data_IF_382588672265
#
_entry.id   IF_382588672265
#
_cell.length_a   1.000
_cell.length_b   1.000
_cell.length_c   1.000
_cell.angle_alpha   90.00
_cell.angle_beta   90.00
_cell.angle_gamma   90.00
#
_symmetry.space_group_name_H-M   'P 1'
#
loop_
_entity.id
_entity.type
_entity.pdbx_description
1 polymer ?
#
# COMPACT_ATOMS: atom_id res chain seq x y z
N UNK A 1 17.29 11.90 -6.49
CA UNK A 1 16.39 12.09 -7.23
C UNK A 1 16.04 10.09 -6.41
N UNK A 2 14.93 9.77 -5.78
CA UNK A 2 14.57 9.04 -5.25
C UNK A 2 13.69 7.66 -6.45
N UNK A 3 14.03 6.72 -6.42
CA UNK A 3 13.17 5.40 -7.51
C UNK A 3 12.07 4.86 -6.55
N UNK A 4 11.32 5.11 -6.49
CA UNK A 4 10.02 4.26 -6.64
C UNK A 4 9.02 4.20 -7.26
N UNK A 5 8.79 2.70 -7.37
CA UNK A 5 7.66 1.68 -7.97
C UNK A 5 6.49 1.33 -7.31
N UNK A 6 5.14 1.80 -8.02
CA UNK A 6 3.83 1.13 -7.56
C UNK A 6 4.19 -0.36 -8.22
N UNK A 7 3.40 -1.25 -7.16
CA UNK A 7 3.34 -2.64 -7.29
C UNK A 7 2.26 -3.52 -6.41
N UNK A 8 2.22 -4.73 -6.68
CA UNK A 8 0.65 -5.63 -6.03
C UNK A 8 1.27 -6.84 -5.24
N UNK A 9 2.73 -7.11 -5.43
CA UNK A 9 2.86 -8.03 -4.98
C UNK A 9 4.29 -8.28 -4.52
N UNK A 10 4.41 -9.12 -3.15
CA UNK A 10 5.36 -9.49 -2.55
C UNK A 10 6.77 -10.13 -3.37
N UNK A 11 6.65 -10.89 -4.51
CA UNK A 11 7.38 -11.56 -5.61
C UNK A 11 7.73 -10.41 -6.52
N UNK A 12 7.19 -8.95 -7.07
CA UNK A 12 7.47 -8.25 -7.82
C UNK A 12 8.51 -7.44 -6.64
N UNK A 13 8.04 -6.74 -5.20
CA UNK A 13 8.72 -6.32 -5.01
C UNK A 13 10.09 -6.55 -4.45
N UNK A 14 10.16 -7.78 -4.66
CA UNK A 14 11.43 -8.70 -4.42
C UNK A 14 12.48 -8.14 -5.52
N UNK A 15 11.55 -8.85 -6.35
CA UNK A 15 12.61 -8.26 -8.06
C UNK A 15 12.86 -6.71 -8.24
N UNK A 16 11.86 -5.69 -7.77
CA UNK A 16 12.26 -4.64 -7.50
C UNK A 16 13.48 -4.27 -7.10
N UNK A 17 13.45 -4.34 -5.64
CA UNK A 17 14.51 -4.48 -4.31
C UNK A 17 15.92 -4.88 -5.16
N UNK A 18 16.05 -6.11 -5.57
CA UNK A 18 17.32 -6.23 -6.53
C UNK A 18 17.38 -5.68 -7.92
N UNK A 19 16.61 -5.07 -8.24
CA UNK A 19 17.40 -4.01 -9.22
C UNK A 19 17.24 -2.43 -8.95
N UNK A 20 17.57 -2.33 -7.68
CA UNK A 20 17.84 -0.85 -7.37
C UNK A 20 16.63 0.09 -6.87
N UNK A 21 15.31 -0.83 -6.38
CA UNK A 21 14.35 0.41 -6.02
C UNK A 21 14.80 0.99 -4.82
N UNK A 22 14.24 1.87 -4.27
CA UNK A 22 15.05 2.85 -3.14
C UNK A 22 13.35 2.86 -2.08
N UNK A 23 12.30 2.87 -2.48
CA UNK A 23 10.95 2.88 -2.54
C UNK A 23 9.59 2.01 -2.99
N UNK A 24 9.13 1.44 -2.07
CA UNK A 24 7.66 0.20 -2.79
C UNK A 24 6.34 1.05 -2.38
N UNK A 25 5.93 1.65 -3.46
CA UNK A 25 4.29 1.84 -3.15
C UNK A 25 3.42 0.57 -3.38
N UNK A 26 2.87 0.40 -2.11
CA UNK A 26 2.00 -0.98 -1.82
C UNK A 26 0.59 -0.99 -2.37
N UNK A 27 0.10 -1.69 -3.43
CA UNK A 27 -1.20 -1.43 -3.96
C UNK A 27 -1.58 -2.77 -3.86
N UNK A 28 -2.88 -2.96 -4.39
CA UNK A 28 -3.88 -3.85 -4.85
C UNK A 28 -4.53 -3.21 -6.17
N UNK A 29 -5.45 -4.00 -6.92
CA UNK A 29 -6.06 -3.46 -8.21
C UNK A 29 -5.24 -2.32 -8.57
N UNK A 30 -4.14 -2.16 -9.42
CA UNK A 30 -3.89 -1.26 -9.98
C UNK A 30 -4.52 -1.03 -11.12
N UNK A 31 -4.89 -1.85 -12.01
CA UNK A 31 -6.15 -1.47 -12.86
C UNK A 31 -7.02 -0.31 -12.27
N UNK A 32 -7.24 -0.25 -11.57
CA UNK A 32 -8.33 0.52 -10.84
C UNK A 32 -7.95 2.09 -10.05
N UNK A 33 -6.31 2.14 -10.39
CA UNK A 33 -5.74 3.40 -9.56
C UNK A 33 -5.06 2.97 -8.65
N UNK A 34 -4.91 1.63 -8.02
CA UNK A 34 -4.68 1.27 -6.52
C UNK A 34 -5.51 1.65 -5.62
N UNK A 35 -5.87 0.51 -5.00
CA UNK A 35 -6.82 -0.29 -3.41
C UNK A 35 -5.72 -0.73 -2.45
N UNK A 36 -6.45 -0.50 -1.37
CA UNK A 36 -5.49 -1.25 -0.12
C UNK A 36 -5.47 -2.61 -0.06
N UNK A 37 -4.24 -2.93 0.01
CA UNK A 37 -3.98 -4.37 -0.77
C UNK A 37 -4.24 -5.29 0.64
N UNK A 38 -4.16 -6.32 0.75
CA UNK A 38 -4.30 -7.49 1.91
C UNK A 38 -3.20 -7.33 2.84
N UNK A 39 -3.62 -7.57 4.26
CA UNK A 39 -2.62 -7.36 5.44
C UNK A 39 -1.36 -8.42 5.40
N UNK A 40 -1.83 -9.58 4.87
CA UNK A 40 -0.73 -10.76 4.61
C UNK A 40 0.48 -10.29 3.34
N UNK A 41 0.04 -9.52 2.77
CA UNK A 41 0.79 -8.91 1.18
C UNK A 41 2.12 -7.41 2.10
N UNK A 42 1.60 -6.52 2.99
CA UNK A 42 2.32 -5.95 3.69
C UNK A 42 3.13 -6.21 4.27
N UNK A 43 2.95 -7.43 5.47
CA UNK A 43 3.57 -8.01 6.45
C UNK A 43 4.64 -8.99 5.61
N UNK A 44 4.47 -9.10 4.44
CA UNK A 44 6.15 -9.47 3.72
C UNK A 44 6.35 -8.88 3.34
N UNK A 45 6.08 -7.74 2.58
CA UNK A 45 6.53 -6.25 2.17
C UNK A 45 7.84 -5.78 2.61
N UNK A 46 7.11 -5.57 4.05
CA UNK A 46 7.67 -4.96 5.05
C UNK A 46 9.23 -5.62 5.54
N UNK A 47 9.56 -6.99 5.54
CA UNK A 47 10.18 -7.99 5.81
C UNK A 47 11.81 -7.66 4.64
N UNK A 48 11.57 -7.07 3.75
CA UNK A 48 12.47 -6.52 2.53
C UNK A 48 13.39 -4.79 3.21
N UNK A 49 13.17 -4.73 4.05
CA UNK A 49 13.72 -3.59 4.62
C UNK A 49 13.86 -1.79 3.87
N UNK A 50 13.24 -2.01 2.57
CA UNK A 50 13.09 -0.57 2.00
C UNK A 50 11.90 -0.06 2.54
N UNK A 51 11.79 1.12 2.30
CA UNK A 51 10.42 1.90 2.28
C UNK A 51 9.25 1.29 2.07
N UNK A 52 8.27 1.65 2.44
CA UNK A 52 7.05 1.07 2.05
C UNK A 52 6.12 2.12 1.82
N UNK A 53 5.16 2.50 0.85
CA UNK A 53 4.23 3.43 1.79
C UNK A 53 2.65 2.35 0.86
N UNK A 54 1.95 2.05 2.02
CA UNK A 54 0.45 1.34 1.47
C UNK A 54 -0.17 2.04 1.47
N UNK A 55 -0.86 1.62 0.56
CA UNK A 55 -2.40 2.38 -0.32
C UNK A 55 -3.39 2.04 0.91
N UNK A 56 -4.16 3.44 1.42
CA UNK A 56 -5.50 3.22 1.69
C UNK A 56 -6.50 3.38 0.72
N UNK A 57 -6.90 3.02 0.05
CA UNK A 57 -8.34 3.40 -0.63
C UNK A 57 -9.31 1.82 -0.84
N UNK A 58 -10.69 2.03 -0.40
CA UNK A 58 -10.98 1.19 -0.29
C UNK A 58 -12.35 0.56 -1.40
N UNK A 59 -12.23 1.38 -2.55
CA UNK A 59 -12.63 1.14 -3.98
C UNK A 59 -12.33 2.17 -5.06
N UNK A 60 -12.29 1.78 -5.97
CA UNK A 60 -11.82 2.57 -7.52
C UNK A 60 -12.92 3.70 -7.43
N UNK A 61 -12.66 4.05 -8.55
CA UNK A 61 -13.56 5.60 -9.27
C UNK A 61 -13.11 6.84 -8.09
N UNK A 62 -13.98 7.57 -7.79
CA UNK A 62 -14.22 8.79 -6.93
C UNK A 62 -13.56 8.87 -5.79
N UNK A 63 -13.26 9.92 -5.13
CA UNK A 63 -12.28 9.94 -3.63
C UNK A 63 -13.83 10.18 -2.73
N UNK A 64 -14.75 10.35 -3.08
CA UNK A 64 -16.02 10.79 -2.00
C UNK A 64 -16.36 9.89 -1.21
N UNK A 65 -15.80 9.52 -0.34
CA UNK A 65 -16.36 8.01 0.67
C UNK A 65 -17.66 8.27 1.11
N UNK A 66 -18.59 7.24 1.47
CA UNK A 66 -19.31 7.12 2.59
C UNK A 66 -18.61 7.15 3.92
N UNK A 67 -19.52 6.89 5.00
CA UNK A 67 -19.00 6.64 6.13
C UNK A 67 -19.09 4.94 6.64
N UNK A 68 -19.16 4.14 5.88
CA UNK A 68 -18.77 3.14 5.90
C UNK A 68 -17.44 2.70 5.21
N UNK A 69 -17.39 3.31 4.51
CA UNK A 69 -15.91 3.43 3.57
C UNK A 69 -14.79 3.95 4.38
N UNK A 70 -15.00 5.05 4.89
CA UNK A 70 -14.44 5.89 5.78
C UNK A 70 -14.00 4.81 7.30
N UNK A 71 -14.99 4.40 7.44
CA UNK A 71 -14.85 3.55 8.70
C UNK A 71 -14.08 2.35 8.48
N UNK A 72 -13.79 1.84 6.86
CA UNK A 72 -12.83 0.64 6.68
C UNK A 72 -11.70 0.85 6.30
N UNK A 73 -11.81 2.21 6.04
CA UNK A 73 -10.09 3.02 6.09
C UNK A 73 -9.45 3.06 7.28
N UNK A 74 -10.68 3.59 8.21
CA UNK A 74 -10.19 4.25 9.67
C UNK A 74 -9.69 2.55 9.95
N UNK A 75 -10.37 1.46 9.93
CA UNK A 75 -9.74 0.02 10.43
C UNK A 75 -8.64 -0.57 9.87
N UNK A 76 -8.40 -0.12 8.52
CA UNK A 76 -7.09 -0.32 7.74
C UNK A 76 -5.65 0.13 8.27
N UNK A 77 -6.12 1.43 8.57
CA UNK A 77 -5.27 2.28 9.44
C UNK A 77 -4.68 1.86 10.68
N UNK A 78 -5.71 1.36 11.69
CA UNK A 78 -5.38 1.14 12.87
C UNK A 78 -4.57 -0.38 12.80
N UNK A 79 -4.70 -1.23 11.54
CA UNK A 79 -3.93 -2.52 11.31
C UNK A 79 -2.73 -2.05 10.96
N UNK A 80 -2.47 -0.83 10.02
CA UNK A 80 -1.35 -1.05 9.52
C UNK A 80 -0.12 -0.49 10.53
N UNK A 81 -1.13 0.37 11.50
CA UNK A 81 -0.22 0.96 12.71
C UNK A 81 0.34 -0.24 14.13
N UNK A 82 -0.14 -1.13 14.10
CA UNK A 82 -0.13 -2.82 14.44
C UNK A 82 0.68 -3.33 14.18
N UNK A 83 0.55 -3.13 13.02
CA UNK A 83 1.95 -3.89 12.31
C UNK A 83 3.27 -2.69 11.88
N UNK A 84 3.37 -2.05 12.49
CA UNK A 84 4.21 -0.86 12.78
C UNK A 84 4.39 -0.27 11.31
N UNK A 85 3.66 -0.15 10.26
CA UNK A 85 3.96 0.52 8.84
C UNK A 85 3.93 1.97 9.22
N UNK A 86 4.88 2.53 8.40
CA UNK A 86 5.16 3.97 9.08
C UNK A 86 4.65 5.01 7.65
N UNK A 87 4.12 4.41 6.45
CA UNK A 87 3.93 5.30 5.45
C UNK A 87 2.37 4.58 4.79
N UNK A 88 1.71 5.62 4.57
CA UNK A 88 0.04 5.02 3.72
C UNK A 88 0.44 6.23 2.98
N UNK A 89 -0.89 6.41 1.68
CA UNK A 89 -0.93 7.18 0.90
C UNK A 89 -2.64 7.11 0.94
N UNK A 90 -3.42 8.07 0.62
CA UNK A 90 -4.75 8.16 0.31
C UNK A 90 -5.01 9.56 -0.48
N UNK A 91 -6.30 9.27 -0.98
CA UNK A 91 -7.02 10.49 -1.40
C UNK A 91 -8.39 10.73 -0.78
N UNK A 92 -9.07 12.25 -0.81
CA UNK A 92 -9.83 12.09 -0.43
C UNK A 92 -10.33 13.47 -1.05
#
# INVERSE_FOLDING_TARGET
MIREIALESYSVAQQAVKAGVERIELNQRLDLGGLTPQRATWQKVQKLKVPVVVMVRPRGGDFNYNNDELKQMKATLRQLKADQMQSVTFGY
#
